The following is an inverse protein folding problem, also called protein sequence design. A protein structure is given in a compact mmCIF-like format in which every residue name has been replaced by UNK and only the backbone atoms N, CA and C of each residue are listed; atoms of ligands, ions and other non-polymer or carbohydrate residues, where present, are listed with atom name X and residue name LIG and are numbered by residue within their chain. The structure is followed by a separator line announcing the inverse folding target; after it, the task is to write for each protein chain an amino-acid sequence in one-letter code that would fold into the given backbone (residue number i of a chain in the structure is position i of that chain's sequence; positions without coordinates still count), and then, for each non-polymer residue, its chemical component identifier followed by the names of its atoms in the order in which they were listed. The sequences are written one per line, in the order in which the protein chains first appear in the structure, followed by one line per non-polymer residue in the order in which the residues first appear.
data_IF_078283571190
#
_entry.id   IF_078283571190
#
_cell.length_a   1.000
_cell.length_b   1.000
_cell.length_c   1.000
_cell.angle_alpha   90.00
_cell.angle_beta   90.00
_cell.angle_gamma   90.00
#
_symmetry.space_group_name_H-M   'P 1'
#
loop_
_entity.id
_entity.type
_entity.pdbx_description
1 polymer ?
#
# COMPACT_ATOMS: atom_id res chain seq x y z
N UNK A 1 -7.30 56.17 -10.48
CA UNK A 1 -6.44 54.94 -11.52
C UNK A 1 -5.58 54.84 -10.61
N UNK A 2 -4.24 55.25 -10.01
CA UNK A 2 -3.14 54.81 -9.13
C UNK A 2 -3.87 53.58 -8.11
N UNK A 3 -5.08 54.45 -7.34
CA UNK A 3 -5.61 53.27 -6.14
C UNK A 3 -6.25 52.21 -7.07
N UNK A 4 -6.80 52.05 -7.78
CA UNK A 4 -7.44 51.19 -8.41
C UNK A 4 -6.79 49.96 -8.86
N UNK A 5 -5.22 50.44 -9.43
CA UNK A 5 -4.20 49.41 -9.84
C UNK A 5 -3.89 48.93 -8.61
N UNK A 6 -3.51 49.76 -7.59
CA UNK A 6 -2.68 48.77 -6.40
C UNK A 6 -4.07 48.37 -5.82
N UNK A 7 -5.07 48.06 -5.81
CA UNK A 7 -6.08 47.43 -5.43
C UNK A 7 -6.75 46.17 -5.99
N UNK A 8 -6.33 45.58 -7.15
CA UNK A 8 -6.25 44.98 -7.98
C UNK A 8 -4.83 44.10 -7.51
N UNK A 9 -3.75 44.30 -7.78
CA UNK A 9 -2.49 43.69 -7.28
C UNK A 9 -2.52 43.34 -6.16
N UNK A 10 -3.59 44.37 -4.87
CA UNK A 10 -3.53 43.54 -3.76
C UNK A 10 -4.10 41.98 -4.00
N UNK A 11 -5.08 42.10 -4.75
CA UNK A 11 -6.31 41.08 -4.39
C UNK A 11 -6.09 39.99 -5.34
N UNK A 12 -4.63 40.16 -6.77
CA UNK A 12 -4.10 38.71 -7.06
C UNK A 12 -2.80 38.20 -6.18
N UNK A 13 -2.32 39.37 -5.09
CA UNK A 13 -1.22 39.10 -3.71
C UNK A 13 -1.95 37.89 -3.36
N UNK A 14 -3.04 38.67 -2.98
CA UNK A 14 -3.91 37.56 -1.45
C UNK A 14 -4.58 36.15 -2.59
N UNK A 15 -4.75 36.35 -3.58
CA UNK A 15 -5.17 34.79 -4.34
C UNK A 15 -4.40 33.62 -4.45
N UNK A 16 -2.83 34.29 -4.86
CA UNK A 16 -2.13 33.71 -5.16
C UNK A 16 -1.34 33.08 -3.77
N UNK A 17 -1.92 34.08 -2.52
CA UNK A 17 -1.05 33.39 -1.59
C UNK A 17 -1.83 32.01 -1.17
N UNK A 18 -3.71 32.53 -1.36
CA UNK A 18 -4.57 31.19 -0.93
C UNK A 18 -4.45 30.25 -1.57
N UNK A 19 -3.60 30.47 -3.04
CA UNK A 19 -3.93 29.06 -3.53
C UNK A 19 -2.80 28.20 -3.33
N UNK A 20 -1.78 28.91 -3.13
CA UNK A 20 -0.22 28.57 -2.46
C UNK A 20 -0.50 27.82 -1.26
N UNK A 21 -1.09 28.42 -0.10
CA UNK A 21 -1.50 27.77 1.11
C UNK A 21 -2.62 26.71 0.72
N UNK A 22 -3.63 26.66 0.43
CA UNK A 22 -4.08 25.68 0.14
C UNK A 22 -3.88 24.20 -0.71
N UNK A 23 -2.86 24.53 -2.22
CA UNK A 23 -2.44 23.40 -2.73
C UNK A 23 -0.69 22.92 -1.57
N UNK A 24 0.16 23.85 -0.78
CA UNK A 24 1.02 23.49 -0.86
C UNK A 24 1.12 22.97 1.20
N UNK A 25 -0.18 22.68 1.17
CA UNK A 25 -0.17 22.19 2.87
C UNK A 25 0.06 20.41 2.70
N UNK A 26 0.63 20.10 2.59
CA UNK A 26 0.73 18.62 2.79
C UNK A 26 -0.38 18.10 3.89
N UNK A 27 -1.26 17.38 2.72
CA UNK A 27 -2.55 16.35 3.55
C UNK A 27 -2.30 15.62 4.18
N UNK A 28 -1.26 15.59 5.70
CA UNK A 28 -0.87 14.25 6.75
C UNK A 28 -1.62 13.08 5.98
N UNK A 29 -0.82 12.38 5.67
CA UNK A 29 -1.48 10.99 4.61
C UNK A 29 -2.02 10.56 6.95
N UNK A 30 -3.20 10.00 6.34
CA UNK A 30 -3.72 9.27 7.87
C UNK A 30 -2.71 8.20 8.10
N UNK A 31 -2.07 8.29 9.30
CA UNK A 31 -1.20 7.49 9.95
C UNK A 31 -1.86 6.61 10.66
N UNK A 32 -1.71 5.13 9.03
CA UNK A 32 -2.69 3.95 9.73
C UNK A 32 -1.80 3.42 11.25
N UNK A 33 -2.65 3.34 11.99
CA UNK A 33 -1.65 2.78 13.19
C UNK A 33 -2.09 1.03 13.03
N UNK A 34 -1.16 1.30 12.82
CA UNK A 34 -0.66 -0.37 12.43
C UNK A 34 -1.10 -0.66 14.44
N UNK A 35 -2.36 -1.57 14.18
CA UNK A 35 -2.65 -2.58 15.42
C UNK A 35 -1.82 -3.62 15.03
N UNK A 36 -0.33 -3.32 15.92
CA UNK A 36 0.70 -4.46 16.65
C UNK A 36 -0.29 -5.64 16.93
N UNK A 37 -0.25 -7.00 16.22
CA UNK A 37 -0.67 -7.96 17.05
C UNK A 37 0.94 -8.55 17.84
N UNK A 38 1.54 -8.17 18.84
CA UNK A 38 2.14 -9.04 18.99
C UNK A 38 2.26 -10.49 19.80
N UNK A 39 2.41 -10.65 18.99
CA UNK A 39 2.99 -12.75 18.39
C UNK A 39 4.12 -12.54 19.26
N UNK A 40 4.89 -12.85 20.57
CA UNK A 40 5.97 -13.06 20.78
C UNK A 40 5.94 -14.76 20.43
N UNK A 41 6.82 -15.02 19.35
CA UNK A 41 7.40 -15.98 18.57
C UNK A 41 9.11 -16.34 18.32
N UNK A 42 9.34 -16.79 19.32
CA UNK A 42 10.48 -18.05 19.40
C UNK A 42 10.83 -18.30 18.62
N UNK A 43 12.26 -18.70 17.93
CA UNK A 43 12.30 -19.09 17.06
C UNK A 43 12.66 -20.96 17.13
N UNK A 44 11.56 -21.38 16.70
CA UNK A 44 11.95 -23.19 16.56
C UNK A 44 12.51 -23.56 15.44
N UNK A 45 13.71 -23.92 14.78
CA UNK A 45 13.48 -24.80 13.72
C UNK A 45 12.69 -25.91 13.96
N UNK A 46 11.70 -26.33 12.91
CA UNK A 46 10.84 -27.52 13.30
C UNK A 46 10.50 -27.57 11.91
N UNK A 47 10.63 -28.42 10.69
CA UNK A 47 9.81 -28.85 9.46
C UNK A 47 8.43 -29.28 10.06
N UNK A 48 7.41 -27.96 9.85
CA UNK A 48 5.89 -28.31 10.09
C UNK A 48 5.61 -28.72 8.96
N UNK A 49 4.53 -29.53 8.33
CA UNK A 49 3.80 -29.71 7.06
C UNK A 49 2.87 -28.49 6.67
N UNK A 50 2.88 -27.79 5.70
CA UNK A 50 1.93 -26.63 5.26
C UNK A 50 1.03 -26.96 6.04
N UNK A 51 0.76 -25.55 6.99
CA UNK A 51 -0.74 -26.00 7.47
C UNK A 51 -1.68 -25.42 6.72
N UNK A 52 -2.80 -25.85 5.88
CA UNK A 52 -3.80 -25.70 5.28
C UNK A 52 -4.18 -24.08 5.82
N UNK A 53 -3.38 -23.43 5.24
CA UNK A 53 -3.91 -21.33 5.59
C UNK A 53 -4.92 -20.93 4.85
N UNK A 54 -5.96 -20.35 5.56
CA UNK A 54 -7.16 -19.73 5.19
C UNK A 54 -6.91 -19.12 3.65
N UNK A 55 -7.59 -19.84 2.85
CA UNK A 55 -7.60 -19.55 1.11
C UNK A 55 -7.35 -18.51 0.81
N UNK A 56 -7.56 -17.04 1.56
CA UNK A 56 -6.82 -15.83 1.55
C UNK A 56 -5.95 -14.97 1.44
N UNK A 57 -4.62 -15.91 1.74
CA UNK A 57 -3.54 -15.70 1.70
C UNK A 57 -2.53 -16.75 1.65
N UNK A 58 -1.47 -17.01 1.17
CA UNK A 58 -0.23 -17.87 0.88
C UNK A 58 0.94 -16.78 0.76
N UNK A 59 2.00 -17.71 1.84
CA UNK A 59 3.43 -17.13 1.63
C UNK A 59 3.98 -17.63 0.29
N UNK A 60 4.16 -17.09 -0.66
CA UNK A 60 5.08 -17.22 -1.87
C UNK A 60 6.36 -17.76 -2.06
N UNK A 61 6.71 -17.22 -0.66
CA UNK A 61 8.47 -17.12 -0.91
C UNK A 61 9.30 -16.18 0.60
N UNK A 62 10.88 -16.18 0.50
CA UNK A 62 11.00 -15.47 1.62
C UNK A 62 11.99 -14.63 0.85
N UNK A 63 12.71 -13.35 1.27
CA UNK A 63 13.68 -12.80 0.76
C UNK A 63 14.93 -13.19 1.61
N UNK A 64 16.06 -12.61 1.12
CA UNK A 64 16.83 -12.80 1.58
C UNK A 64 17.02 -12.60 3.09
N UNK A 65 16.53 -11.81 3.50
CA UNK A 65 16.68 -11.30 4.69
C UNK A 65 15.86 -12.41 5.92
N UNK A 66 15.13 -13.30 5.07
CA UNK A 66 14.03 -14.27 5.55
C UNK A 66 12.38 -13.61 6.02
N UNK A 67 12.41 -12.39 5.36
CA UNK A 67 11.11 -12.03 5.44
C UNK A 67 9.98 -13.27 4.67
N UNK A 68 8.66 -12.87 5.07
CA UNK A 68 7.84 -14.24 4.41
C UNK A 68 7.35 -12.78 2.78
N UNK A 69 7.05 -13.22 1.51
CA UNK A 69 6.55 -12.49 0.68
C UNK A 69 4.93 -12.99 0.70
N UNK A 70 4.19 -12.32 1.36
CA UNK A 70 2.99 -12.99 0.86
C UNK A 70 2.13 -12.64 -0.09
N UNK A 71 0.86 -13.54 -0.35
CA UNK A 71 -0.12 -13.46 -1.90
C UNK A 71 -1.53 -13.40 -1.16
N UNK A 72 -1.99 -12.22 -1.54
CA UNK A 72 -3.72 -12.89 -1.00
C UNK A 72 -4.37 -12.74 -2.28
N UNK A 73 -5.03 -13.91 -2.02
CA UNK A 73 -6.27 -13.79 -3.25
C UNK A 73 -7.46 -13.33 -3.20
N UNK A 74 -8.23 -13.07 -4.49
CA UNK A 74 -9.96 -12.30 -3.99
C UNK A 74 -10.22 -13.25 -5.03
N UNK A 75 -11.40 -14.10 -5.27
CA UNK A 75 -12.14 -14.71 -6.23
C UNK A 75 -11.97 -16.39 -5.94
N UNK A 76 -12.37 -16.88 -6.81
CA UNK A 76 -12.26 -18.26 -7.30
C UNK A 76 -12.06 -18.75 -8.63
N UNK A 77 -12.52 -17.63 -9.18
CA UNK A 77 -12.32 -18.02 -10.81
C UNK A 77 -10.92 -18.31 -11.53
N UNK A 78 -11.66 -19.48 -12.65
CA UNK A 78 -10.11 -20.23 -13.37
C UNK A 78 -9.14 -18.96 -13.92
N UNK A 79 -9.78 -18.04 -14.42
CA UNK A 79 -8.62 -17.18 -14.86
C UNK A 79 -7.99 -16.22 -14.00
N UNK A 80 -6.83 -16.37 -14.09
CA UNK A 80 -6.06 -15.60 -12.80
C UNK A 80 -5.29 -14.20 -13.15
N UNK A 81 -5.57 -13.00 -12.52
CA UNK A 81 -4.86 -11.96 -12.54
C UNK A 81 -3.95 -11.76 -11.24
N UNK A 82 -2.81 -11.56 -11.90
CA UNK A 82 -1.48 -11.00 -10.84
C UNK A 82 -1.22 -9.41 -10.74
N UNK A 83 -1.53 -8.97 -9.43
CA UNK A 83 -1.16 -7.36 -9.34
C UNK A 83 0.20 -7.29 -8.10
N UNK A 84 1.27 -6.84 -8.67
CA UNK A 84 2.22 -7.17 -7.62
C UNK A 84 2.93 -5.42 -7.33
N UNK A 85 3.02 -5.09 -5.99
CA UNK A 85 3.79 -3.96 -5.58
C UNK A 85 5.41 -4.42 -5.12
N UNK A 86 5.71 -2.99 -4.99
CA UNK A 86 6.91 -3.15 -4.05
C UNK A 86 8.22 -4.13 -4.84
N UNK A 87 8.52 -3.83 -5.83
CA UNK A 87 9.70 -4.96 -7.02
C UNK A 87 10.92 -4.23 -6.30
N UNK A 88 10.81 -2.93 -6.59
CA UNK A 88 12.23 -2.04 -6.84
C UNK A 88 12.68 -1.72 -5.38
N UNK A 89 11.80 -2.16 -4.59
CA UNK A 89 12.86 -1.49 -2.81
C UNK A 89 11.90 -0.41 -2.46
N UNK A 90 12.17 0.13 -1.00
CA UNK A 90 11.96 1.32 -0.65
C UNK A 90 11.12 2.76 -1.49
N UNK A 91 12.18 3.17 -2.05
CA UNK A 91 12.37 4.81 -2.91
C UNK A 91 10.59 4.21 -3.60
N UNK A 92 10.11 3.60 -4.27
CA UNK A 92 8.76 2.82 -4.75
C UNK A 92 7.75 2.84 -3.92
N UNK A 93 8.09 3.06 -2.88
CA UNK A 93 6.69 2.26 -1.60
C UNK A 93 5.50 2.80 -2.18
N UNK A 94 5.16 4.08 -2.56
CA UNK A 94 3.95 4.18 -3.57
C UNK A 94 3.39 2.82 -4.05
N UNK A 95 3.86 2.28 -4.54
CA UNK A 95 3.42 1.14 -5.09
C UNK A 95 3.02 -0.12 -4.29
N UNK A 96 3.37 0.09 -3.14
CA UNK A 96 2.85 -1.02 -1.61
C UNK A 96 1.64 -0.20 -1.64
N UNK A 97 1.73 1.14 -1.15
CA UNK A 97 0.41 1.60 -0.82
C UNK A 97 -0.68 1.34 -2.02
N UNK A 98 -0.38 1.74 -3.00
CA UNK A 98 -1.59 1.32 -4.54
C UNK A 98 -1.87 -0.17 -4.08
N UNK A 99 -0.94 -1.32 -4.04
CA UNK A 99 -1.30 -2.95 -3.55
C UNK A 99 -2.43 -2.71 -2.24
N UNK A 100 -1.82 -1.80 -1.04
CA UNK A 100 -3.01 -2.00 -0.29
C UNK A 100 -4.22 -1.46 -0.54
N UNK A 101 -4.29 -0.44 -0.65
CA UNK A 101 -5.76 0.41 -1.30
C UNK A 101 -6.60 -0.65 -2.18
N UNK A 102 -5.45 -1.12 -3.43
CA UNK A 102 -6.54 -2.34 -3.73
C UNK A 102 -7.16 -3.43 -3.15
N UNK A 103 -6.36 -3.67 -2.70
CA UNK A 103 -6.86 -4.94 -1.65
C UNK A 103 -7.91 -4.36 -0.74
N UNK A 104 -7.77 -3.48 -0.07
CA UNK A 104 -9.16 -3.33 0.74
C UNK A 104 -10.09 -2.65 -0.33
N UNK A 105 -9.81 -1.94 -1.39
CA UNK A 105 -11.52 -2.16 -2.22
C UNK A 105 -11.76 -3.52 -2.76
N UNK A 106 -10.86 -4.56 -3.11
CA UNK A 106 -11.47 -5.94 -3.25
C UNK A 106 -11.81 -6.46 -2.32
N UNK A 107 -12.12 -6.33 -0.99
CA UNK A 107 -12.56 -6.71 -0.08
C UNK A 107 -13.53 -6.52 0.17
N UNK A 108 -13.74 -4.96 0.03
CA UNK A 108 -14.94 -4.12 0.37
C UNK A 108 -15.75 -4.19 -0.40
N UNK A 109 -15.59 -4.84 -1.97
CA UNK A 109 -16.42 -4.66 -2.79
C UNK A 109 -16.14 -6.01 -3.73
N UNK A 110 -16.85 -7.28 -3.02
CA UNK A 110 -16.45 -8.81 -3.58
C UNK A 110 -16.74 -8.53 -5.22
N UNK A 111 -18.43 -8.34 -5.50
CA UNK A 111 -19.00 -7.99 -6.86
C UNK A 111 -18.24 -7.75 -7.99
N UNK A 112 -17.33 -6.82 -7.50
CA UNK A 112 -16.30 -5.90 -8.50
C UNK A 112 -15.64 -6.79 -9.15
N UNK A 113 -15.46 -8.21 -9.00
CA UNK A 113 -14.53 -9.35 -9.60
C UNK A 113 -15.55 -10.57 -10.17
N UNK A 114 -15.42 -10.47 -11.66
CA UNK A 114 -16.27 -11.93 -12.14
C UNK A 114 -16.22 -13.08 -11.68
N UNK A 115 -17.12 -13.80 -11.52
CA UNK A 115 -16.98 -15.38 -10.97
C UNK A 115 -16.38 -16.40 -11.83
N UNK A 116 -15.25 -15.42 -13.16
CA UNK A 116 -14.53 -16.56 -13.67
C UNK A 116 -13.04 -15.83 -13.27
N UNK A 117 -13.07 -15.09 -12.13
CA UNK A 117 -11.70 -14.80 -12.52
C UNK A 117 -11.23 -15.05 -10.62
N UNK A 118 -9.92 -15.21 -10.35
CA UNK A 118 -9.42 -14.72 -8.73
C UNK A 118 -8.26 -13.65 -9.36
N UNK A 119 -8.25 -12.77 -8.87
CA UNK A 119 -7.34 -11.93 -8.55
C UNK A 119 -6.13 -12.04 -7.11
N UNK A 120 -4.92 -12.07 -7.21
CA UNK A 120 -3.98 -12.33 -6.47
C UNK A 120 -3.08 -11.31 -6.41
N UNK A 121 -3.05 -10.65 -5.40
CA UNK A 121 -2.29 -9.34 -5.02
C UNK A 121 -1.03 -9.64 -3.99
N UNK A 122 0.29 -9.73 -3.97
CA UNK A 122 1.72 -9.56 -3.79
C UNK A 122 2.21 -7.78 -3.34
N UNK A 123 1.23 -7.38 -2.25
CA UNK A 123 1.46 -5.90 -1.98
C UNK A 123 3.49 -5.41 -1.99
N UNK A 124 4.07 -5.92 -1.20
CA UNK A 124 5.39 -6.22 -1.14
C UNK A 124 6.27 -7.53 -1.86
N UNK A 125 6.73 -7.51 -2.95
CA UNK A 125 7.66 -8.35 -3.58
C UNK A 125 8.88 -8.63 -2.91
N UNK A 126 9.20 -7.42 -2.58
CA UNK A 126 11.11 -6.96 -2.38
C UNK A 126 10.87 -6.42 -0.53
N UNK A 127 10.21 -7.11 0.35
CA UNK A 127 10.15 -6.33 1.50
C UNK A 127 11.59 -5.64 2.40
N UNK A 128 12.49 -6.85 2.12
CA UNK A 128 13.99 -6.44 2.15
C UNK A 128 14.41 -4.98 2.21
N UNK A 129 13.76 -4.53 0.90
CA UNK A 129 14.71 -3.21 -0.02
C UNK A 129 13.11 -2.01 0.41
N UNK A 130 12.11 -2.69 0.92
CA UNK A 130 11.16 -1.72 0.97
C UNK A 130 11.94 -1.24 2.80
N UNK A 131 12.15 -2.09 3.92
CA UNK A 131 12.66 -2.08 5.11
C UNK A 131 13.48 -1.38 4.79
N UNK A 132 14.61 -1.15 4.42
CA UNK A 132 15.71 -0.23 4.33
C UNK A 132 15.60 1.31 4.22
N UNK A 133 14.51 1.21 3.43
CA UNK A 133 13.80 2.81 3.61
C UNK A 133 13.34 3.53 4.23
N UNK A 134 11.94 2.25 4.66
CA UNK A 134 10.55 2.84 5.18
C UNK A 134 10.82 2.68 6.68
N UNK A 135 12.08 1.28 6.68
CA UNK A 135 11.73 1.22 8.26
C UNK A 135 10.88 0.50 9.14
N UNK A 136 10.32 -0.78 8.13
CA UNK A 136 9.34 -1.61 8.37
C UNK A 136 10.12 -2.82 9.50
N UNK A 137 9.92 -2.68 10.42
CA UNK A 137 10.26 -3.67 11.62
C UNK A 137 9.22 -4.70 11.80
#
# INVERSE_FOLDING_TARGET
MKNTIIGVVVLILIGLGLYFYIYKTPTKAPIVKDQGVAADVKPEAGNQPAEQGNKEQTVVGKSVEGRDIIAYHYGDGETKLLFVGGIHGGYEWNTVLVAYEAMDYLKANPDVIPSNVQVTVIPVLNPDGLNKVVGTD
#
